data_IF_375959856867
#
_entry.id   IF_375959856867
#
_cell.length_a   1.000
_cell.length_b   1.000
_cell.length_c   1.000
_cell.angle_alpha   90.00
_cell.angle_beta   90.00
_cell.angle_gamma   90.00
#
_symmetry.space_group_name_H-M   'P 1'
#
loop_
_entity.id
_entity.type
_entity.pdbx_description
1 polymer ?
#
# COMPACT_ATOMS: atom_id res chain seq x y z
N UNK A 1 -16.05 20.60 32.95
CA UNK A 1 -15.17 19.29 33.15
C UNK A 1 -13.63 19.91 32.59
N UNK A 2 -12.69 20.10 33.12
CA UNK A 2 -11.47 21.01 32.43
C UNK A 2 -10.89 19.31 32.16
N UNK A 3 -10.14 19.06 30.63
CA UNK A 3 -9.26 18.55 30.35
C UNK A 3 -7.89 19.50 30.92
N UNK A 4 -7.39 18.88 31.85
CA UNK A 4 -5.72 19.71 31.62
C UNK A 4 -4.37 19.49 30.76
N UNK A 5 -4.16 19.95 29.81
CA UNK A 5 -3.05 20.00 28.94
C UNK A 5 -1.76 19.55 30.14
N UNK A 6 -1.42 18.76 29.77
CA UNK A 6 0.11 18.20 30.69
C UNK A 6 1.03 18.82 29.90
N UNK A 7 1.43 20.05 29.41
CA UNK A 7 1.79 20.15 28.29
C UNK A 7 3.50 20.07 28.82
N UNK A 8 4.22 18.62 28.21
CA UNK A 8 6.00 18.96 28.45
C UNK A 8 6.69 19.57 27.58
N UNK A 9 6.84 20.59 28.40
CA UNK A 9 7.26 21.89 27.41
C UNK A 9 8.15 22.18 26.23
N UNK A 10 8.62 20.78 25.85
CA UNK A 10 9.35 20.65 24.30
C UNK A 10 9.48 19.35 23.80
N UNK A 11 8.56 18.55 24.25
CA UNK A 11 8.31 16.96 24.26
C UNK A 11 7.48 17.12 22.44
N UNK A 12 6.74 15.93 22.49
CA UNK A 12 5.63 16.12 21.38
C UNK A 12 4.35 15.43 22.14
N UNK A 13 3.23 15.79 21.56
CA UNK A 13 2.15 16.20 22.07
C UNK A 13 1.35 14.60 22.20
N UNK A 14 1.34 13.99 23.49
CA UNK A 14 0.81 12.99 24.04
C UNK A 14 -0.83 12.77 23.68
N UNK A 15 -1.59 11.89 22.83
CA UNK A 15 -2.67 11.61 22.15
C UNK A 15 -3.43 10.20 23.33
N UNK A 16 -4.04 10.85 24.14
CA UNK A 16 -4.12 9.54 24.71
C UNK A 16 -5.77 9.45 23.73
N UNK A 17 -5.40 8.73 22.75
CA UNK A 17 -6.33 7.80 21.58
C UNK A 17 -6.04 7.02 20.95
N UNK A 18 -7.00 5.83 20.47
CA UNK A 18 -5.72 4.74 19.76
C UNK A 18 -6.23 5.39 18.17
N UNK A 19 -6.98 5.97 17.86
CA UNK A 19 -7.02 6.63 16.50
C UNK A 19 -5.91 7.93 16.29
N UNK A 20 -4.99 8.56 15.67
CA UNK A 20 -4.54 9.77 15.44
C UNK A 20 -4.79 9.95 14.79
N UNK A 21 -5.22 11.42 14.52
CA UNK A 21 -5.63 12.70 13.35
C UNK A 21 -3.92 12.48 12.51
N UNK A 22 -3.91 13.24 11.14
CA UNK A 22 -2.82 13.17 10.86
C UNK A 22 -3.01 14.46 9.83
N UNK A 23 -2.02 15.74 9.24
CA UNK A 23 -1.90 16.22 8.69
C UNK A 23 -1.56 17.00 7.72
N UNK A 24 -1.45 17.72 6.22
CA UNK A 24 -0.16 18.03 5.42
C UNK A 24 0.64 16.60 5.40
N UNK A 25 1.86 17.11 4.98
CA UNK A 25 3.03 15.63 4.77
C UNK A 25 3.39 15.08 5.99
N UNK A 26 3.12 14.04 5.93
CA UNK A 26 3.27 13.04 7.61
C UNK A 26 4.07 12.25 7.54
N UNK A 27 5.13 12.12 8.13
CA UNK A 27 6.14 11.03 8.86
C UNK A 27 5.25 10.08 10.01
N UNK A 28 4.79 8.63 9.86
CA UNK A 28 4.13 7.97 10.45
C UNK A 28 5.03 6.82 10.82
N UNK A 29 5.51 6.39 12.67
CA UNK A 29 6.72 5.96 12.84
C UNK A 29 6.37 5.40 13.94
N UNK A 30 6.32 3.70 13.60
CA UNK A 30 6.28 2.80 14.86
C UNK A 30 7.24 2.60 16.09
N UNK A 31 6.56 2.70 16.56
CA UNK A 31 7.36 3.26 18.04
C UNK A 31 8.23 2.38 18.95
N UNK A 32 7.40 0.63 18.24
CA UNK A 32 7.86 -0.71 18.75
C UNK A 32 9.35 -0.82 18.22
N UNK A 33 9.49 -0.40 16.76
CA UNK A 33 10.41 0.09 15.92
C UNK A 33 11.81 0.92 16.71
N UNK A 34 11.29 2.01 16.71
CA UNK A 34 12.09 2.94 18.26
C UNK A 34 12.78 2.11 19.39
N UNK A 35 12.00 1.71 19.96
CA UNK A 35 12.12 1.28 21.10
C UNK A 35 13.32 -0.33 20.89
N UNK A 36 13.45 -1.32 19.51
CA UNK A 36 13.92 -1.68 19.25
C UNK A 36 15.43 -1.56 18.91
N UNK A 37 15.40 -0.49 17.84
CA UNK A 37 16.63 -0.36 17.14
C UNK A 37 17.42 0.95 17.45
N UNK A 38 16.89 1.71 18.14
CA UNK A 38 17.78 2.47 19.07
C UNK A 38 17.49 2.92 20.62
N UNK A 39 16.11 2.53 21.44
CA UNK A 39 15.81 3.14 22.65
C UNK A 39 14.24 3.73 23.21
N UNK A 40 14.16 4.05 24.00
CA UNK A 40 13.10 4.61 24.43
C UNK A 40 12.88 5.84 23.51
N UNK A 41 11.71 6.33 22.99
CA UNK A 41 10.60 6.91 22.44
C UNK A 41 10.97 8.30 22.88
N UNK A 42 11.38 8.22 24.07
CA UNK A 42 11.80 9.80 24.59
C UNK A 42 13.25 10.09 24.60
N UNK A 43 14.09 9.20 24.64
CA UNK A 43 15.34 9.37 24.20
C UNK A 43 15.51 9.73 22.44
N UNK A 44 14.28 9.45 22.03
CA UNK A 44 14.46 9.30 20.40
C UNK A 44 14.21 10.60 19.81
N UNK A 45 12.87 10.91 20.88
CA UNK A 45 12.73 12.32 20.34
C UNK A 45 13.46 12.77 20.84
N UNK A 46 14.04 13.18 22.21
CA UNK A 46 15.39 14.26 22.46
C UNK A 46 16.64 14.49 21.70
N UNK A 47 17.08 12.83 21.46
CA UNK A 47 18.56 13.03 20.75
C UNK A 47 18.35 13.83 19.26
N UNK A 48 16.60 13.55 19.02
CA UNK A 48 16.51 14.25 17.02
C UNK A 48 16.02 15.20 16.91
N UNK A 49 15.82 16.33 18.07
CA UNK A 49 15.24 17.05 18.09
C UNK A 49 13.34 16.99 17.36
N UNK A 50 12.94 15.93 17.55
CA UNK A 50 11.59 15.78 16.95
C UNK A 50 10.06 16.20 17.69
N UNK A 51 9.65 17.31 16.30
CA UNK A 51 8.14 17.82 17.35
C UNK A 51 7.17 17.14 16.60
N UNK A 52 6.46 16.54 16.94
CA UNK A 52 5.03 15.60 16.65
C UNK A 52 4.39 15.22 17.65
N UNK A 53 3.13 13.91 17.30
CA UNK A 53 2.35 13.63 18.09
C UNK A 53 2.61 12.65 18.20
N UNK A 54 2.17 11.79 19.88
CA UNK A 54 2.08 9.95 19.93
C UNK A 54 0.88 10.04 20.73
N UNK A 55 0.66 8.49 20.12
CA UNK A 55 -0.26 7.55 21.14
C UNK A 55 0.74 6.81 21.86
N UNK A 56 1.76 6.84 22.32
CA UNK A 56 2.58 5.59 22.77
C UNK A 56 3.00 4.27 21.82
N UNK A 57 2.23 3.88 20.63
CA UNK A 57 2.44 3.25 19.46
C UNK A 57 3.00 3.70 18.34
N UNK A 58 2.24 4.90 18.26
CA UNK A 58 2.96 5.80 16.81
C UNK A 58 3.59 7.01 17.04
N UNK A 59 4.49 7.63 16.37
CA UNK A 59 4.51 8.93 16.40
C UNK A 59 4.47 9.53 15.23
N UNK A 60 3.89 10.29 15.03
CA UNK A 60 3.42 11.37 13.33
C UNK A 60 4.21 12.58 13.61
N UNK A 61 5.05 12.87 12.84
CA UNK A 61 5.59 14.09 12.52
C UNK A 61 5.02 14.82 10.90
N UNK A 62 4.92 15.99 11.33
CA UNK A 62 4.02 16.52 9.69
C UNK A 62 5.23 18.21 9.58
N UNK A 63 4.67 18.20 8.52
CA UNK A 63 5.17 19.75 8.01
C UNK A 63 4.16 20.30 6.52
N UNK A 64 3.98 21.67 6.84
CA UNK A 64 3.15 22.04 6.28
C UNK A 64 3.37 22.09 4.69
N UNK A 65 4.66 21.71 4.36
CA UNK A 65 5.53 22.17 2.78
C UNK A 65 5.35 20.84 1.83
N UNK A 66 5.42 20.86 1.06
CA UNK A 66 5.26 19.71 -0.11
C UNK A 66 6.40 20.34 -1.59
N UNK A 67 8.24 19.91 -1.11
CA UNK A 67 7.61 18.62 -0.67
C UNK A 67 8.31 18.43 0.97
N UNK A 68 7.87 17.89 1.58
CA UNK A 68 7.95 18.16 2.79
C UNK A 68 10.00 17.68 3.29
N UNK A 69 10.43 18.41 2.90
CA UNK A 69 12.55 18.22 3.35
C UNK A 69 12.60 17.96 4.03
N UNK A 70 12.30 18.34 5.32
CA UNK A 70 12.18 18.12 6.61
C UNK A 70 12.02 16.64 7.25
N UNK A 71 11.22 16.08 6.63
CA UNK A 71 10.96 14.93 6.77
C UNK A 71 12.04 13.83 6.31
N UNK A 72 11.99 14.20 5.23
CA UNK A 72 13.04 13.66 4.75
C UNK A 72 14.49 13.58 5.08
N UNK A 73 15.02 14.29 5.22
CA UNK A 73 16.11 14.78 6.35
C UNK A 73 15.82 14.15 7.45
N UNK A 74 14.95 13.64 8.05
CA UNK A 74 14.91 12.90 8.84
C UNK A 74 15.03 11.31 8.36
N UNK A 75 14.59 11.05 7.94
CA UNK A 75 14.81 9.96 7.00
C UNK A 75 15.94 9.47 6.64
N UNK A 76 17.06 9.94 6.17
CA UNK A 76 17.89 9.97 5.13
C UNK A 76 18.78 9.93 6.55
N UNK A 77 18.74 11.34 7.49
CA UNK A 77 19.86 11.32 8.72
C UNK A 77 19.91 10.31 9.58
N UNK A 78 18.42 10.53 9.92
CA UNK A 78 18.71 9.86 10.95
C UNK A 78 17.71 7.99 11.41
N UNK A 79 16.91 8.26 10.36
CA UNK A 79 16.31 6.34 10.61
C UNK A 79 16.98 5.66 9.24
N UNK A 80 17.45 6.08 8.61
CA UNK A 80 18.13 5.27 7.30
C UNK A 80 19.94 4.71 8.03
N UNK A 81 20.52 5.50 8.76
CA UNK A 81 21.33 4.64 9.53
C UNK A 81 21.28 3.81 10.57
N UNK A 82 20.08 4.24 11.77
CA UNK A 82 19.62 2.94 12.35
C UNK A 82 18.66 1.83 11.63
N UNK A 83 19.01 1.61 10.33
CA UNK A 83 17.92 0.63 9.17
C UNK A 83 16.90 0.38 9.47
N UNK A 84 16.12 1.97 9.88
CA UNK A 84 14.38 1.82 9.67
C UNK A 84 14.50 1.30 8.02
N UNK A 85 13.23 0.54 7.65
CA UNK A 85 12.68 0.90 6.29
C UNK A 85 11.61 1.19 6.33
N UNK A 86 10.87 1.69 5.13
CA UNK A 86 9.75 2.17 4.87
C UNK A 86 8.86 0.91 4.85
N UNK A 87 7.58 1.26 4.96
CA UNK A 87 6.75 -0.21 5.10
C UNK A 87 6.62 -0.94 6.71
N UNK A 88 7.73 -1.03 6.95
CA UNK A 88 8.09 -1.85 8.20
C UNK A 88 7.96 -1.13 9.55
N UNK A 89 9.05 -0.03 9.56
CA UNK A 89 9.14 0.63 10.59
C UNK A 89 8.66 2.09 10.49
N UNK A 90 8.50 2.82 9.21
CA UNK A 90 7.68 4.00 9.13
C UNK A 90 7.15 4.38 7.76
N UNK A 91 6.38 5.57 7.52
CA UNK A 91 5.82 5.46 6.06
C UNK A 91 5.50 7.05 6.21
N UNK A 92 5.97 7.53 5.07
CA UNK A 92 5.18 8.95 4.50
C UNK A 92 3.90 8.60 3.89
N UNK A 93 3.26 10.16 4.62
CA UNK A 93 1.75 9.89 4.05
C UNK A 93 1.50 11.46 3.61
N UNK A 94 0.85 11.65 2.91
CA UNK A 94 0.01 12.79 2.64
C UNK A 94 -1.29 13.09 3.04
N UNK A 95 -2.13 14.01 3.65
CA UNK A 95 -3.37 14.45 3.87
C UNK A 95 -4.05 14.42 2.35
N UNK A 96 -5.74 13.46 2.47
CA UNK A 96 -5.68 13.67 1.27
C UNK A 96 -6.96 14.89 1.88
N UNK A 97 -7.71 16.03 0.95
CA UNK A 97 -8.54 17.27 1.43
C UNK A 97 -9.38 16.77 1.08
N UNK A 98 -9.89 16.23 2.04
CA UNK A 98 -11.81 15.72 2.37
C UNK A 98 -12.81 16.57 1.90
N UNK A 99 -12.61 18.18 1.53
CA UNK A 99 -13.62 18.79 0.46
C UNK A 99 -12.67 19.58 -0.34
N UNK A 100 -13.03 19.37 -1.80
CA UNK A 100 -12.70 20.19 -2.97
C UNK A 100 -13.44 21.29 -3.63
N UNK A 101 -12.95 21.91 -4.43
CA UNK A 101 -13.58 23.27 -4.99
C UNK A 101 -15.17 22.50 -5.40
N UNK A 102 -16.13 23.80 -4.91
CA UNK A 102 -17.07 23.88 -5.23
C UNK A 102 -18.83 22.54 -4.28
N UNK A 103 -17.83 22.40 -3.07
CA UNK A 103 -18.14 21.33 -2.14
C UNK A 103 -18.32 19.58 -2.76
N UNK A 104 -17.36 19.48 -3.72
CA UNK A 104 -17.05 17.96 -3.33
C UNK A 104 -16.70 17.38 -2.76
N UNK A 105 -16.88 16.08 -2.24
CA UNK A 105 -15.82 15.31 -1.25
C UNK A 105 -15.11 14.51 -1.94
N UNK A 106 -14.11 14.22 -1.63
CA UNK A 106 -12.78 13.41 -1.93
C UNK A 106 -13.34 12.17 -2.09
N UNK A 107 -12.82 11.80 -3.20
CA UNK A 107 -13.66 9.86 -3.53
C UNK A 107 -12.73 9.11 -2.62
N UNK A 108 -12.30 9.32 -1.99
CA UNK A 108 -11.48 8.46 -1.01
C UNK A 108 -11.95 8.66 1.05
N UNK A 109 -13.22 9.36 0.64
CA UNK A 109 -14.18 9.00 1.73
C UNK A 109 -14.16 7.69 1.95
N UNK A 110 -14.46 7.31 3.43
CA UNK A 110 -14.61 6.21 4.07
C UNK A 110 -13.55 5.20 3.72
N UNK A 111 -12.54 5.32 2.96
CA UNK A 111 -11.43 4.30 2.70
C UNK A 111 -10.59 4.82 3.66
N UNK A 112 -9.51 3.46 3.45
CA UNK A 112 -8.24 3.34 4.08
C UNK A 112 -7.25 4.47 2.87
N UNK A 113 -6.44 5.33 3.53
CA UNK A 113 -5.57 5.61 3.18
C UNK A 113 -4.21 5.19 2.28
N UNK A 114 -4.33 5.49 1.20
CA UNK A 114 -3.69 4.61 -0.12
C UNK A 114 -1.75 4.23 0.26
N UNK A 115 -1.11 5.45 0.50
CA UNK A 115 -0.19 5.36 1.48
C UNK A 115 0.10 3.80 2.39
N UNK A 116 -1.09 4.12 3.63
CA UNK A 116 -0.91 3.38 4.48
C UNK A 116 -1.12 1.94 4.62
N UNK A 117 -1.97 1.42 2.99
CA UNK A 117 -2.37 0.52 2.84
C UNK A 117 -1.37 -0.88 2.53
N UNK A 118 -1.71 -1.90 2.57
CA UNK A 118 -1.07 -3.30 3.15
C UNK A 118 0.25 -2.94 3.84
N UNK A 119 0.41 -2.32 5.01
CA UNK A 119 1.25 -1.95 6.27
C UNK A 119 0.61 -2.58 7.35
N UNK A 120 0.95 -4.01 7.80
CA UNK A 120 0.68 -4.61 8.80
C UNK A 120 0.19 -4.38 9.79
N UNK A 121 1.05 -3.43 10.24
CA UNK A 121 0.61 -2.89 11.91
C UNK A 121 0.14 -1.75 11.77
N UNK A 122 -0.45 -0.98 10.62
CA UNK A 122 -1.01 0.42 10.77
C UNK A 122 -2.16 0.42 9.76
N UNK A 123 -2.91 0.78 10.54
CA UNK A 123 -4.17 0.85 10.14
C UNK A 123 -4.88 2.51 9.56
N UNK A 124 -5.52 2.72 8.75
CA UNK A 124 -6.20 4.42 8.60
C UNK A 124 -7.38 4.13 7.88
N UNK A 125 -8.11 5.62 7.82
CA UNK A 125 -9.33 6.05 7.50
C UNK A 125 -9.40 7.43 6.88
N UNK A 126 -9.95 7.87 6.38
CA UNK A 126 -10.12 8.72 5.66
C UNK A 126 -11.98 8.85 5.97
N UNK A 127 -12.09 10.20 6.55
CA UNK A 127 -13.69 10.50 6.96
C UNK A 127 -14.13 11.98 7.05
N UNK A 128 -15.26 11.99 6.95
CA UNK A 128 -15.58 13.29 6.85
C UNK A 128 -14.70 14.61 7.56
N UNK A 129 -14.08 14.14 8.86
CA UNK A 129 -13.63 15.17 10.16
C UNK A 129 -11.62 14.97 9.74
N UNK A 130 -11.40 14.10 8.69
CA UNK A 130 -10.21 14.67 8.52
C UNK A 130 -9.16 12.95 8.23
N UNK A 131 -8.11 12.98 8.52
CA UNK A 131 -7.34 11.87 8.12
C UNK A 131 -7.13 11.33 9.31
N UNK A 132 -6.99 9.82 9.84
CA UNK A 132 -6.77 9.47 10.78
C UNK A 132 -5.92 7.66 10.56
N UNK A 133 -5.26 7.57 11.37
CA UNK A 133 -4.23 5.93 11.70
C UNK A 133 -4.11 5.45 13.07
N UNK A 134 -4.67 4.28 12.89
CA UNK A 134 -3.76 3.74 14.20
C UNK A 134 -2.85 2.43 14.38
N UNK A 135 -2.68 1.90 15.51
CA UNK A 135 -1.60 0.99 15.07
C UNK A 135 -2.64 0.05 15.15
N UNK A 136 -2.71 -1.26 14.07
CA UNK A 136 -3.33 -2.24 14.31
C UNK A 136 -2.58 -3.13 14.94
N UNK A 137 -3.40 -3.93 16.06
CA UNK A 137 -3.09 -5.09 17.44
C UNK A 137 -3.43 -6.15 16.29
N UNK A 138 -2.44 -6.87 16.06
CA UNK A 138 -2.03 -8.07 15.59
C UNK A 138 -0.68 -8.63 15.38
N UNK A 139 -0.31 -9.86 16.24
CA UNK A 139 0.56 -10.63 16.13
C UNK A 139 2.41 -10.73 16.38
N UNK A 140 1.91 -9.73 17.90
CA UNK A 140 3.16 -9.53 18.46
C UNK A 140 3.49 -11.05 19.60
N UNK A 141 2.52 -11.01 20.05
CA UNK A 141 1.76 -12.28 21.53
C UNK A 141 2.62 -13.85 20.56
N UNK A 142 2.36 -14.00 19.29
CA UNK A 142 3.05 -15.18 18.24
C UNK A 142 4.06 -15.18 18.31
N UNK A 143 4.75 -14.36 17.84
CA UNK A 143 6.70 -14.33 17.42
C UNK A 143 7.43 -13.97 18.69
N UNK A 144 6.80 -13.84 19.87
CA UNK A 144 7.67 -14.41 21.45
C UNK A 144 7.49 -15.57 21.80
N UNK A 145 6.28 -16.19 21.22
CA UNK A 145 6.06 -17.28 21.37
C UNK A 145 6.71 -18.58 20.88
N UNK A 146 7.02 -18.09 19.82
CA UNK A 146 8.29 -19.03 18.75
C UNK A 146 9.30 -18.51 18.46
N UNK A 147 10.75 -18.96 19.22
CA UNK A 147 11.90 -18.58 19.46
C UNK A 147 12.11 -19.31 18.08
N UNK A 148 12.13 -18.50 16.84
CA UNK A 148 12.44 -19.13 15.54
C UNK A 148 14.01 -18.06 15.06
N UNK A 149 14.82 -19.93 14.87
CA UNK A 149 16.28 -19.39 14.45
C UNK A 149 16.22 -18.86 12.96
N UNK A 150 17.05 -17.81 13.07
CA UNK A 150 17.30 -16.97 11.81
C UNK A 150 17.23 -17.96 10.28
N UNK A 151 16.42 -17.77 9.79
CA UNK A 151 16.10 -18.57 8.78
C UNK A 151 16.11 -17.08 7.70
N UNK A 152 17.12 -17.02 6.96
CA UNK A 152 16.60 -16.61 5.50
C UNK A 152 16.12 -16.17 4.58
N UNK A 153 14.90 -16.11 4.90
CA UNK A 153 13.82 -15.60 3.94
C UNK A 153 13.75 -14.99 2.90
N UNK A 154 13.76 -16.12 1.57
CA UNK A 154 14.66 -15.27 0.43
C UNK A 154 13.49 -14.32 -0.36
N UNK A 155 14.37 -13.22 -0.90
CA UNK A 155 14.04 -11.67 -1.20
C UNK A 155 12.98 -12.38 -2.74
N UNK A 156 12.77 -13.54 -3.05
CA UNK A 156 12.23 -13.60 -4.31
C UNK A 156 10.95 -13.70 -4.16
N UNK A 157 10.08 -13.63 -3.16
CA UNK A 157 8.44 -13.52 -3.21
C UNK A 157 7.88 -12.38 -3.09
N UNK A 158 8.76 -11.28 -2.65
CA UNK A 158 7.69 -9.70 -2.90
C UNK A 158 8.07 -8.92 -4.26
N UNK A 159 8.77 -9.74 -5.11
CA UNK A 159 8.41 -9.73 -6.71
C UNK A 159 6.78 -10.16 -7.20
N UNK A 160 6.41 -10.93 -6.95
CA UNK A 160 5.48 -11.50 -6.50
C UNK A 160 3.65 -10.52 -6.53
N UNK A 161 4.06 -10.86 -5.56
CA UNK A 161 3.27 -9.72 -4.66
C UNK A 161 3.28 -8.16 -4.99
N UNK A 162 4.01 -7.54 -4.84
CA UNK A 162 4.36 -6.27 -6.00
C UNK A 162 3.52 -6.02 -6.95
N UNK A 163 3.56 -7.28 -7.49
CA UNK A 163 2.93 -7.14 -9.21
C UNK A 163 1.73 -7.45 -9.00
N UNK A 164 0.94 -8.07 -8.05
CA UNK A 164 -0.63 -8.30 -8.11
C UNK A 164 -0.69 -6.76 -7.58
N UNK A 165 -0.13 -5.79 -6.51
CA UNK A 165 -0.72 -5.02 -6.14
C UNK A 165 -0.93 -3.26 -6.83
N UNK A 166 0.15 -3.84 -7.94
CA UNK A 166 -0.22 -3.06 -9.16
C UNK A 166 -1.08 -2.98 -10.46
N UNK A 167 -1.90 -4.20 -10.86
CA UNK A 167 -2.57 -4.80 -11.11
C UNK A 167 -4.05 -3.98 -10.47
N UNK A 168 -3.55 -4.03 -9.02
CA UNK A 168 -5.13 -3.85 -8.47
C UNK A 168 -4.91 -1.86 -8.35
N UNK A 169 -3.77 -1.79 -8.27
CA UNK A 169 -3.54 -0.48 -8.30
C UNK A 169 -3.95 0.42 -9.23
N UNK A 170 -3.47 -0.51 -10.86
CA UNK A 170 -4.32 0.20 -11.78
C UNK A 170 -6.15 -0.28 -12.14
N UNK A 171 -6.42 -0.88 -11.58
CA UNK A 171 -7.84 -1.40 -11.68
C UNK A 171 -8.42 -0.17 -10.55
N UNK A 172 -7.92 0.31 -9.61
CA UNK A 172 -8.36 1.67 -8.84
C UNK A 172 -8.31 2.69 -9.59
N UNK A 173 -7.52 2.86 -10.27
CA UNK A 173 -7.02 4.28 -10.82
C UNK A 173 -7.94 4.67 -12.13
N UNK A 174 -8.83 3.91 -12.59
CA UNK A 174 -9.41 3.12 -13.83
C UNK A 174 -11.28 4.01 -13.21
N UNK A 175 -11.48 4.13 -11.62
CA UNK A 175 -12.89 3.67 -11.37
C UNK A 175 -13.51 5.31 -11.25
N UNK A 176 -12.87 5.95 -11.97
CA UNK A 176 -13.65 7.41 -11.92
C UNK A 176 -13.94 7.52 -13.45
N UNK A 177 -14.11 6.73 -14.14
CA UNK A 177 -15.26 6.41 -15.33
C UNK A 177 -16.52 5.44 -14.73
N UNK A 178 -17.70 5.62 -15.10
CA UNK A 178 -18.77 4.96 -15.09
C UNK A 178 -18.42 3.28 -15.75
N UNK A 179 -17.89 2.43 -15.05
CA UNK A 179 -17.47 1.05 -15.57
C UNK A 179 -19.11 0.96 -16.45
N UNK A 180 -18.32 0.68 -17.87
CA UNK A 180 -19.05 0.87 -19.19
C UNK A 180 -20.17 -0.42 -19.23
N UNK A 181 -21.60 -0.81 -19.41
CA UNK A 181 -21.98 -2.31 -19.64
C UNK A 181 -21.43 -3.31 -20.38
N UNK A 182 -19.98 -3.00 -21.45
CA UNK A 182 -19.20 -3.90 -21.92
C UNK A 182 -17.76 -4.28 -20.87
N UNK A 183 -17.73 -3.84 -20.13
CA UNK A 183 -16.95 -4.01 -18.84
C UNK A 183 -17.02 -4.89 -17.86
N UNK A 184 -18.31 -4.62 -17.53
CA UNK A 184 -19.37 -5.28 -16.81
C UNK A 184 -19.55 -7.10 -17.14
N UNK A 185 -19.51 -6.81 -18.50
CA UNK A 185 -20.21 -8.22 -19.13
C UNK A 185 -18.54 -8.65 -19.44
N UNK A 186 -17.56 -8.61 -20.04
CA UNK A 186 -16.14 -8.75 -19.69
C UNK A 186 -16.00 -9.35 -18.67
N UNK A 187 -15.90 -8.92 -16.93
CA UNK A 187 -15.70 -8.95 -15.86
C UNK A 187 -16.42 -10.42 -15.87
N UNK A 188 -17.84 -10.32 -16.19
CA UNK A 188 -18.89 -11.72 -15.89
C UNK A 188 -18.20 -12.58 -16.46
N UNK A 189 -17.83 -12.63 -18.44
CA UNK A 189 -17.45 -13.60 -18.60
C UNK A 189 -16.00 -14.18 -18.08
N UNK A 190 -15.16 -13.22 -18.05
CA UNK A 190 -13.75 -14.05 -17.25
C UNK A 190 -14.20 -15.04 -16.07
N UNK A 191 -15.18 -14.45 -15.32
CA UNK A 191 -15.29 -15.17 -14.16
C UNK A 191 -15.74 -16.24 -14.16
N UNK A 192 -16.49 -16.73 -15.23
CA UNK A 192 -17.14 -17.73 -16.02
C UNK A 192 -16.47 -18.91 -16.42
N UNK A 193 -15.14 -18.44 -16.64
CA UNK A 193 -13.75 -19.40 -17.61
C UNK A 193 -13.34 -19.83 -16.34
N UNK A 194 -12.96 -21.46 -17.18
CA UNK A 194 -12.01 -22.03 -16.08
C UNK A 194 -10.39 -21.80 -16.35
N UNK A 195 -9.57 -21.93 -15.77
CA UNK A 195 -8.07 -22.19 -16.44
C UNK A 195 -7.51 -22.29 -17.80
N UNK A 196 -8.16 -23.44 -18.55
CA UNK A 196 -7.90 -23.41 -19.62
C UNK A 196 -8.93 -22.52 -20.78
N UNK A 197 -10.24 -22.34 -20.33
CA UNK A 197 -10.90 -21.05 -21.25
C UNK A 197 -10.30 -20.15 -21.10
N UNK A 198 -9.72 -19.43 -19.93
CA UNK A 198 -9.12 -18.32 -19.65
C UNK A 198 -7.21 -18.11 -20.88
N UNK A 199 -6.92 -19.43 -20.73
CA UNK A 199 -5.80 -19.51 -22.10
C UNK A 199 -5.75 -19.15 -23.50
N UNK A 200 -7.18 -20.23 -23.57
CA UNK A 200 -7.65 -20.11 -24.80
C UNK A 200 -8.35 -18.63 -25.33
N UNK A 201 -8.86 -17.84 -24.61
CA UNK A 201 -9.04 -16.21 -24.74
C UNK A 201 -8.26 -15.32 -25.05
N UNK A 202 -6.94 -15.65 -23.83
CA UNK A 202 -5.41 -15.15 -24.41
C UNK A 202 -4.97 -15.36 -25.94
N UNK A 203 -5.41 -16.30 -26.24
CA UNK A 203 -4.82 -17.05 -27.63
C UNK A 203 -5.52 -16.73 -28.68
N UNK A 204 -6.76 -15.88 -28.37
CA UNK A 204 -7.74 -15.23 -28.91
C UNK A 204 -7.12 -13.41 -29.63
N UNK A 205 -6.10 -13.37 -28.45
CA UNK A 205 -5.50 -11.84 -29.12
C UNK A 205 -4.31 -12.26 -29.41
N UNK A 206 -3.36 -13.03 -29.45
CA UNK A 206 -2.03 -13.52 -30.28
C UNK A 206 -2.43 -13.31 -31.86
N UNK A 207 -1.35 -12.23 -32.19
CA UNK A 207 -1.28 -12.21 -33.86
C UNK A 207 -1.75 -10.91 -34.43
N UNK A 208 -2.67 -10.36 -33.60
CA UNK A 208 -3.46 -9.00 -33.79
C UNK A 208 -2.52 -8.07 -33.81
N UNK A 209 -2.73 -7.39 -34.88
CA UNK A 209 -1.84 -5.92 -35.22
C UNK A 209 -2.50 -4.21 -34.47
N UNK A 210 -3.47 -4.13 -34.09
CA UNK A 210 -3.90 -3.06 -33.63
C UNK A 210 -4.18 -3.88 -32.11
N UNK A 211 -4.34 -2.56 -31.05
CA UNK A 211 -5.34 -2.88 -29.80
C UNK A 211 -6.13 -1.47 -29.90
N UNK A 212 -6.96 -1.35 -30.05
CA UNK A 212 -8.31 -0.84 -29.71
C UNK A 212 -7.81 -0.18 -28.43
N UNK A 213 -8.20 1.07 -27.26
CA UNK A 213 -8.51 1.44 -25.73
C UNK A 213 -8.99 0.16 -24.82
N UNK A 214 -10.07 -0.29 -25.57
CA UNK A 214 -11.27 -0.62 -25.06
C UNK A 214 -10.36 -1.72 -24.82
N UNK A 215 -9.90 -2.55 -25.66
CA UNK A 215 -8.94 -4.27 -25.60
C UNK A 215 -7.72 -3.92 -24.92
N UNK A 216 -7.27 -2.65 -24.74
CA UNK A 216 -6.35 -2.44 -23.24
C UNK A 216 -6.55 -2.52 -22.22
N UNK A 217 -7.72 -2.31 -22.01
CA UNK A 217 -8.64 -2.72 -20.58
C UNK A 217 -9.03 -4.24 -20.37
N UNK A 218 -9.58 -4.71 -21.80
CA UNK A 218 -9.70 -6.39 -21.37
C UNK A 218 -8.52 -7.54 -20.95
N UNK A 219 -7.37 -6.78 -21.65
CA UNK A 219 -6.17 -7.12 -21.46
C UNK A 219 -5.43 -7.04 -20.35
N UNK A 220 -5.55 -6.13 -19.38
CA UNK A 220 -5.47 -5.54 -17.98
C UNK A 220 -6.20 -6.55 -16.91
N UNK A 221 -7.70 -6.63 -17.17
CA UNK A 221 -8.60 -7.82 -16.60
C UNK A 221 -8.06 -9.03 -16.57
N UNK A 222 -7.83 -9.11 -17.96
CA UNK A 222 -7.19 -10.80 -18.19
C UNK A 222 -5.71 -11.16 -17.22
N UNK A 223 -5.11 -10.26 -17.22
CA UNK A 223 -4.01 -9.93 -16.08
C UNK A 223 -4.48 -10.07 -14.48
N UNK A 224 -4.97 -9.62 -14.26
CA UNK A 224 -5.91 -9.72 -13.16
C UNK A 224 -6.68 -11.30 -13.06
N UNK A 225 -6.96 -11.57 -13.73
CA UNK A 225 -7.39 -12.89 -13.19
C UNK A 225 -5.96 -14.23 -13.21
N UNK A 226 -5.32 -14.06 -14.47
CA UNK A 226 -4.07 -14.36 -14.51
C UNK A 226 -2.95 -14.56 -13.01
N UNK A 227 -3.20 -13.45 -12.25
CA UNK A 227 -2.59 -13.29 -11.05
C UNK A 227 -3.70 -14.08 -9.74
N UNK A 228 -4.71 -13.66 -9.67
CA UNK A 228 -5.84 -14.06 -9.08
C UNK A 228 -5.88 -15.92 -9.32
N UNK A 229 -5.72 -16.53 -10.26
CA UNK A 229 -5.59 -17.63 -9.99
C UNK A 229 -4.63 -18.51 -9.82
N UNK A 230 -3.03 -17.71 -9.50
CA UNK A 230 -2.06 -17.93 -9.12
C UNK A 230 -1.61 -19.02 -10.75
N UNK A 231 -1.17 -17.81 -11.69
CA UNK A 231 -0.82 -18.60 -12.66
C UNK A 231 0.80 -18.54 -13.00
N UNK A 232 1.83 -19.18 -13.66
CA UNK A 232 2.75 -18.46 -13.52
C UNK A 232 2.95 -18.19 -15.31
N UNK A 233 2.56 -16.61 -15.65
CA UNK A 233 2.45 -16.29 -17.10
C UNK A 233 3.79 -15.62 -17.05
N UNK A 234 4.74 -15.71 -16.65
CA UNK A 234 6.34 -15.16 -16.87
C UNK A 234 6.84 -15.19 -18.21
N UNK A 235 6.52 -15.99 -18.93
CA UNK A 235 6.83 -16.56 -20.13
C UNK A 235 6.37 -15.76 -21.54
N UNK A 236 5.31 -15.17 -21.08
CA UNK A 236 4.09 -13.83 -21.92
C UNK A 236 4.38 -12.25 -21.27
N UNK A 237 4.97 -12.11 -20.34
CA UNK A 237 5.30 -10.86 -19.78
C UNK A 237 6.34 -10.39 -19.11
N UNK A 238 6.64 -8.80 -19.70
CA UNK A 238 8.07 -8.51 -19.90
C UNK A 238 7.90 -7.48 -18.58
N UNK A 239 7.01 -7.67 -17.39
CA UNK A 239 6.84 -6.33 -16.41
C UNK A 239 6.13 -5.47 -16.79
N UNK A 240 5.74 -5.39 -17.86
CA UNK A 240 5.31 -4.13 -18.70
C UNK A 240 3.87 -3.81 -19.23
N UNK A 241 4.18 -5.32 -20.11
CA UNK A 241 2.94 -5.93 -21.09
C UNK A 241 2.54 -7.41 -20.93
N UNK A 242 1.68 -8.00 -21.98
CA UNK A 242 1.47 -8.96 -22.20
C UNK A 242 2.30 -8.92 -23.23
N UNK A 243 2.93 -10.42 -23.96
CA UNK A 243 3.32 -10.67 -25.14
C UNK A 243 2.32 -11.16 -26.01
N UNK A 244 1.99 -10.88 -27.11
CA UNK A 244 0.63 -11.42 -27.85
C UNK A 244 1.41 -12.20 -29.09
N UNK A 245 2.99 -12.56 -29.12
CA UNK A 245 3.16 -12.86 -30.24
C UNK A 245 3.40 -14.30 -30.56
N UNK A 246 3.15 -15.18 -28.99
CA UNK A 246 2.90 -16.80 -29.72
C UNK A 246 1.95 -17.52 -29.38
N UNK A 247 1.25 -18.29 -29.46
CA UNK A 247 0.34 -18.83 -28.56
C UNK A 247 0.60 -19.35 -27.25
N UNK A 248 -0.01 -19.96 -26.11
CA UNK A 248 0.37 -20.42 -25.08
C UNK A 248 -0.94 -21.53 -24.53
N UNK A 249 0.06 -22.64 -23.82
CA UNK A 249 -1.04 -23.78 -23.04
C UNK A 249 -0.55 -23.78 -22.01
N UNK A 250 -1.06 -24.28 -20.90
CA UNK A 250 -1.21 -24.37 -19.66
C UNK A 250 -0.64 -26.10 -19.21
N UNK A 251 0.57 -25.85 -18.52
CA UNK A 251 1.10 -26.80 -18.18
C UNK A 251 0.92 -27.00 -16.32
N UNK A 252 0.12 -27.46 -15.74
CA UNK A 252 -0.15 -27.59 -14.20
C UNK A 252 -0.10 -26.00 -13.75
N UNK A 253 0.03 -25.16 -13.19
CA UNK A 253 -0.41 -23.54 -13.01
C UNK A 253 0.96 -22.82 -14.17
N UNK A 254 1.54 -23.20 -14.32
CA UNK A 254 2.67 -22.70 -15.60
C UNK A 254 2.27 -22.60 -17.12
N UNK A 255 1.96 -21.54 -17.56
CA UNK A 255 1.96 -20.64 -18.83
C UNK A 255 2.94 -20.96 -19.68
N UNK A 256 3.49 -22.11 -20.79
CA UNK A 256 4.17 -22.34 -21.54
C UNK A 256 4.05 -21.62 -23.53
N UNK A 257 4.78 -21.23 -23.72
CA UNK A 257 4.48 -21.07 -25.62
C UNK A 257 4.71 -21.77 -26.11
N UNK A 258 4.23 -22.10 -27.09
CA UNK A 258 3.66 -22.91 -28.42
C UNK A 258 4.25 -22.29 -29.88
#
# INVERSE_FOLDING_TARGET
MENKNNTLENGPEFLDSDQMPFVFSSLIINVASVNKKFGTLIDFISKFDLNGQTNGKLLIVAEIVTPPGNLIQIVENRLRPLNFVNKLDYVFVDEELIRGAGGSYTPYLNQPHLACKNIPWLGSLITADGNFVWYKETVEKEIEAYNFPFVKFNVWKQIGVQKAEKSVLRSAKMNHMPISESRVEYIKKLSKLDDLGLIELFNTYVGRKHFSIRMQMDVWLLQDEFIKRNLDYSVIFDGKSFSFAKKIKLEGKKVITI
#
